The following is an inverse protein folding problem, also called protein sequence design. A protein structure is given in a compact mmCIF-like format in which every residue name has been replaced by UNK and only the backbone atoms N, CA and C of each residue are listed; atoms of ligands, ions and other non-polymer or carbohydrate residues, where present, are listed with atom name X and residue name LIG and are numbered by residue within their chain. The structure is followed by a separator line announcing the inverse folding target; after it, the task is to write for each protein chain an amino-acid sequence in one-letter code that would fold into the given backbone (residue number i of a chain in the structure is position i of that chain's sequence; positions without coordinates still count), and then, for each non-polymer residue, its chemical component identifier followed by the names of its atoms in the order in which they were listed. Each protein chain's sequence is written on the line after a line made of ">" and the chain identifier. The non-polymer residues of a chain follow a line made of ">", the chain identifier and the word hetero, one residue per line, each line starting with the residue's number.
data_IF_174584206983
#
_entry.id   IF_174584206983
#
_cell.length_a   1.000
_cell.length_b   1.000
_cell.length_c   1.000
_cell.angle_alpha   90.00
_cell.angle_beta   90.00
_cell.angle_gamma   90.00
#
_symmetry.space_group_name_H-M   'P 1'
#
loop_
_entity.id
_entity.type
_entity.pdbx_description
1 polymer ?
#
# COMPACT_ATOMS: atom_id res chain seq x y z
N UNK A 1 -35.20 6.47 19.99
CA UNK A 1 -35.21 6.44 18.96
C UNK A 1 -34.58 6.02 17.88
N UNK A 2 -34.67 4.76 16.97
CA UNK A 2 -33.43 4.46 16.03
C UNK A 2 -33.31 4.85 14.79
N UNK A 3 -31.97 5.40 15.01
CA UNK A 3 -31.80 5.94 13.62
C UNK A 3 -30.97 5.02 12.23
N UNK A 4 -31.65 5.12 11.36
CA UNK A 4 -30.46 4.24 10.48
C UNK A 4 -29.54 4.87 9.28
N UNK A 5 -28.13 4.55 10.16
CA UNK A 5 -27.16 4.93 9.07
C UNK A 5 -26.97 4.47 8.13
N UNK A 6 -27.24 5.26 6.65
CA UNK A 6 -26.44 4.82 5.56
C UNK A 6 -25.72 5.81 4.98
N UNK A 7 -25.05 4.60 4.09
CA UNK A 7 -23.71 5.05 3.49
C UNK A 7 -23.85 6.06 2.24
N UNK A 8 -23.41 7.34 2.79
CA UNK A 8 -23.18 8.67 1.54
C UNK A 8 -22.74 8.22 0.56
N UNK A 9 -23.43 9.34 -0.52
CA UNK A 9 -22.81 8.68 -1.73
C UNK A 9 -21.54 9.49 -1.79
N UNK A 10 -20.46 9.32 -2.07
CA UNK A 10 -18.90 9.57 -2.05
C UNK A 10 -18.83 10.39 -3.86
N UNK A 11 -19.78 10.28 -4.79
CA UNK A 11 -20.17 11.03 -6.11
C UNK A 11 -20.72 10.10 -6.74
N UNK A 12 -21.40 11.03 -7.99
CA UNK A 12 -21.96 10.33 -8.80
C UNK A 12 -22.36 9.50 -9.68
N UNK A 13 -20.82 8.50 -9.37
CA UNK A 13 -20.82 7.62 -10.48
C UNK A 13 -19.96 6.05 -9.47
N UNK A 14 -20.49 6.24 -8.14
CA UNK A 14 -20.63 5.08 -7.13
C UNK A 14 -21.64 4.35 -6.59
N UNK A 15 -21.27 3.28 -6.83
CA UNK A 15 -22.24 2.50 -6.41
C UNK A 15 -22.38 1.52 -5.36
N UNK A 16 -21.03 1.46 -5.06
CA UNK A 16 -20.46 0.34 -4.33
C UNK A 16 -19.63 0.97 -3.36
N UNK A 17 -19.56 0.70 -2.24
CA UNK A 17 -18.34 1.31 -1.35
C UNK A 17 -17.96 -0.25 -0.20
N UNK A 18 -16.77 -0.25 0.27
CA UNK A 18 -16.70 -1.46 1.13
C UNK A 18 -16.42 -0.65 2.67
N UNK A 19 -16.80 -1.13 3.72
CA UNK A 19 -16.17 -0.75 5.30
C UNK A 19 -14.95 -1.39 5.65
N UNK A 20 -13.93 -0.19 5.44
CA UNK A 20 -12.43 -0.38 5.62
C UNK A 20 -12.27 -0.73 7.22
N UNK A 21 -12.54 -0.01 7.89
CA UNK A 21 -12.27 -0.67 9.52
C UNK A 21 -13.97 0.31 10.24
N UNK A 22 -14.24 -0.11 11.24
CA UNK A 22 -15.07 0.27 12.29
C UNK A 22 -14.14 1.04 13.26
N UNK A 23 -14.64 2.08 13.58
CA UNK A 23 -13.42 2.79 14.61
C UNK A 23 -14.08 2.88 15.90
N UNK A 24 -15.66 1.98 16.23
CA UNK A 24 -16.05 2.07 17.29
C UNK A 24 -16.94 0.60 17.05
N UNK A 25 -16.92 0.42 18.55
CA UNK A 25 -17.48 -1.48 18.97
C UNK A 25 -18.83 -1.37 18.60
N UNK A 26 -19.21 -2.68 18.37
CA UNK A 26 -21.08 -3.05 18.28
C UNK A 26 -20.93 -2.69 19.92
N UNK A 27 -22.41 -1.88 20.23
CA UNK A 27 -22.59 -1.35 21.73
C UNK A 27 -22.15 -0.12 21.75
N UNK A 28 -20.93 0.90 21.33
CA UNK A 28 -20.28 1.58 22.12
C UNK A 28 -21.35 2.64 21.83
N UNK A 29 -21.31 3.88 22.92
CA UNK A 29 -21.90 4.86 22.77
C UNK A 29 -21.17 6.00 21.60
N UNK A 30 -21.94 6.46 21.37
CA UNK A 30 -21.31 7.56 19.45
C UNK A 30 -22.11 9.10 19.95
N UNK A 31 -21.05 9.82 19.76
CA UNK A 31 -21.53 11.11 19.92
C UNK A 31 -21.39 11.77 18.00
N UNK A 32 -22.81 13.19 18.04
CA UNK A 32 -22.94 13.40 17.03
C UNK A 32 -21.93 13.71 16.08
N UNK A 33 -21.07 13.77 15.01
CA UNK A 33 -20.09 14.21 14.24
C UNK A 33 -18.93 13.31 14.28
N UNK A 34 -19.04 12.32 15.19
CA UNK A 34 -18.07 11.54 15.88
C UNK A 34 -17.70 10.59 14.59
N UNK A 35 -16.73 10.84 14.16
CA UNK A 35 -16.22 9.21 13.30
C UNK A 35 -16.03 7.74 13.88
N UNK A 36 -16.92 7.17 12.75
CA UNK A 36 -17.51 5.74 13.54
C UNK A 36 -17.01 4.69 12.54
N UNK A 37 -16.71 4.77 10.99
CA UNK A 37 -16.11 4.19 10.51
C UNK A 37 -15.31 4.97 9.41
N UNK A 38 -14.21 3.82 8.75
CA UNK A 38 -13.44 4.63 7.60
C UNK A 38 -14.12 3.35 6.47
N UNK A 39 -14.75 3.73 5.29
CA UNK A 39 -15.08 3.56 4.16
C UNK A 39 -14.40 3.64 2.65
N UNK A 40 -14.18 2.59 2.15
CA UNK A 40 -12.98 2.80 1.01
C UNK A 40 -14.16 2.66 -0.13
N UNK A 41 -14.22 3.57 -0.92
CA UNK A 41 -14.28 3.61 -2.68
C UNK A 41 -13.32 3.53 -3.51
N UNK A 42 -13.74 3.03 -4.97
CA UNK A 42 -13.12 3.21 -6.20
C UNK A 42 -11.93 4.45 -5.91
N UNK A 43 -12.37 5.12 -5.35
CA UNK A 43 -11.53 6.79 -5.77
C UNK A 43 -10.87 7.50 -4.36
N UNK A 44 -11.76 7.39 -3.30
CA UNK A 44 -10.88 7.85 -2.14
C UNK A 44 -11.50 6.87 -0.45
N UNK A 45 -11.33 6.82 -0.36
CA UNK A 45 -11.50 6.34 1.50
C UNK A 45 -12.16 7.78 2.42
N UNK A 46 -13.14 7.34 2.72
CA UNK A 46 -13.85 8.81 3.42
C UNK A 46 -14.41 8.06 4.72
N UNK A 47 -14.48 9.12 6.03
CA UNK A 47 -14.80 9.05 6.95
C UNK A 47 -16.17 9.02 7.66
N UNK A 48 -16.64 7.66 8.05
CA UNK A 48 -18.55 8.13 8.18
C UNK A 48 -19.07 8.77 9.43
N UNK A 49 -19.41 9.44 9.62
CA UNK A 49 -19.35 10.41 10.74
C UNK A 49 -21.00 9.69 11.23
N UNK A 50 -21.20 9.71 12.92
CA UNK A 50 -22.78 9.56 13.73
C UNK A 50 -23.51 10.79 13.22
N UNK A 51 -24.47 10.64 12.37
CA UNK A 51 -25.30 11.71 12.27
C UNK A 51 -25.99 12.10 13.90
N UNK A 52 -26.33 11.15 14.89
CA UNK A 52 -27.06 12.15 16.12
C UNK A 52 -25.77 11.01 17.52
N UNK A 53 -26.02 10.97 18.33
CA UNK A 53 -25.65 10.80 19.58
C UNK A 53 -26.46 9.22 19.98
N UNK A 54 -25.78 8.59 20.32
CA UNK A 54 -26.38 7.09 20.92
C UNK A 54 -25.47 5.93 20.94
N UNK A 55 -26.38 4.72 20.88
CA UNK A 55 -25.70 3.80 21.71
C UNK A 55 -25.66 3.13 19.90
N UNK A 56 -24.73 2.60 19.13
CA UNK A 56 -24.44 2.05 18.20
C UNK A 56 -24.90 0.61 17.85
N UNK A 57 -25.39 0.41 17.17
CA UNK A 57 -25.79 -1.88 16.52
C UNK A 57 -24.95 -1.50 15.04
N UNK A 58 -23.93 -2.34 15.10
CA UNK A 58 -23.61 -2.92 14.09
C UNK A 58 -24.18 -3.92 13.05
N UNK A 59 -23.98 -3.61 11.49
CA UNK A 59 -25.24 -4.23 10.61
C UNK A 59 -24.08 -4.68 9.55
N UNK A 60 -23.30 -4.18 9.26
CA UNK A 60 -22.66 -4.75 8.72
C UNK A 60 -20.99 -5.18 8.78
N UNK A 61 -20.09 -6.09 8.72
CA UNK A 61 -18.46 -6.15 9.07
C UNK A 61 -17.38 -5.59 7.88
N UNK A 62 -16.38 -5.75 8.79
CA UNK A 62 -15.53 -5.08 8.35
C UNK A 62 -14.83 -5.89 6.92
N UNK A 63 -14.98 -5.04 5.81
CA UNK A 63 -14.18 -5.60 4.61
C UNK A 63 -15.71 -6.06 3.64
N UNK A 64 -17.01 -5.93 4.46
CA UNK A 64 -17.96 -6.06 3.40
C UNK A 64 -18.34 -5.07 2.43
N UNK A 65 -18.56 -5.23 1.20
CA UNK A 65 -19.12 -4.62 0.31
C UNK A 65 -20.23 -3.98 0.48
N UNK A 66 -20.69 -2.74 0.28
CA UNK A 66 -22.61 -2.28 0.68
C UNK A 66 -22.59 -1.70 -0.55
N UNK A 67 -23.65 -1.51 -0.99
CA UNK A 67 -24.01 -0.49 -1.97
C UNK A 67 -24.76 1.30 -1.04
N UNK A 68 -24.24 2.02 -1.96
CA UNK A 68 -24.56 3.35 -1.61
C UNK A 68 -26.17 3.43 -1.07
N UNK A 69 -26.57 3.84 0.22
CA UNK A 69 -27.66 4.27 0.71
C UNK A 69 -28.42 3.06 1.49
N UNK A 70 -27.09 1.98 1.46
CA UNK A 70 -27.78 1.00 2.23
C UNK A 70 -27.22 1.65 3.93
N UNK A 71 -28.48 0.35 4.20
CA UNK A 71 -28.25 0.87 5.90
C UNK A 71 -26.68 0.00 6.56
N UNK A 72 -25.76 0.58 7.34
CA UNK A 72 -24.86 -0.14 8.11
C UNK A 72 -24.68 -0.19 9.10
N UNK A 73 -25.26 0.39 10.09
CA UNK A 73 -25.69 0.45 11.31
C UNK A 73 -26.74 1.53 12.16
N UNK A 74 -27.20 1.03 13.07
CA UNK A 74 -28.22 1.62 13.85
C UNK A 74 -28.02 2.32 15.10
N UNK A 75 -28.50 3.68 15.33
CA UNK A 75 -27.98 4.86 16.49
C UNK A 75 -29.39 4.73 16.64
N UNK A 76 -29.41 4.29 18.26
CA UNK A 76 -30.51 4.40 19.24
C UNK A 76 -30.25 5.47 20.33
N UNK A 77 -30.98 6.94 20.10
CA UNK A 77 -30.78 8.27 20.60
C UNK A 77 -31.83 8.05 21.64
N UNK A 78 -32.19 6.69 22.50
CA UNK A 78 -32.85 6.86 23.28
C UNK A 78 -31.81 6.73 24.59
N UNK A 79 -30.44 6.48 24.33
CA UNK A 79 -29.92 5.43 25.19
C UNK A 79 -29.15 6.83 25.73
N UNK A 80 -28.88 6.97 27.27
CA UNK A 80 -28.52 7.91 27.90
C UNK A 80 -26.43 7.81 27.80
N UNK A 81 -25.80 8.82 28.15
CA UNK A 81 -24.55 8.85 28.02
C UNK A 81 -23.68 8.04 29.50
N UNK A 82 -23.09 7.13 29.17
CA UNK A 82 -22.60 6.11 30.50
C UNK A 82 -22.31 7.44 31.28
N UNK A 83 -22.57 7.87 32.58
CA UNK A 83 -21.76 8.46 33.13
C UNK A 83 -20.40 8.82 33.36
N UNK A 84 -19.71 10.06 33.35
CA UNK A 84 -18.66 10.49 33.41
C UNK A 84 -17.97 10.90 34.59
N UNK A 85 -17.33 9.93 34.86
CA UNK A 85 -16.00 10.02 35.68
C UNK A 85 -15.23 10.62 35.73
N UNK A 86 -14.95 11.96 36.06
CA UNK A 86 -13.86 13.03 35.86
C UNK A 86 -12.47 12.61 36.29
N UNK A 87 -11.91 12.63 35.01
CA UNK A 87 -10.25 12.38 35.07
C UNK A 87 -9.80 14.02 34.12
N UNK A 88 -9.69 15.05 35.78
CA UNK A 88 -8.88 16.03 35.20
C UNK A 88 -7.54 15.78 34.85
N UNK A 89 -7.33 16.17 33.56
CA UNK A 89 -5.99 16.32 32.15
C UNK A 89 -5.91 17.47 31.94
N UNK A 90 -5.10 18.45 32.22
CA UNK A 90 -4.57 19.89 31.58
C UNK A 90 -4.14 19.99 30.38
N UNK A 91 -4.87 20.67 29.15
CA UNK A 91 -4.13 20.19 28.04
C UNK A 91 -2.93 21.25 27.77
N UNK A 92 -1.57 20.86 27.58
CA UNK A 92 -1.13 21.11 27.16
C UNK A 92 -0.40 21.87 26.05
N UNK A 93 -0.62 23.01 25.77
CA UNK A 93 -0.03 24.39 24.71
C UNK A 93 1.15 23.76 23.37
N UNK A 94 1.24 22.74 22.75
CA UNK A 94 2.36 22.94 22.18
C UNK A 94 2.22 24.06 20.90
N UNK A 95 3.87 24.36 21.35
CA UNK A 95 4.40 25.61 20.56
C UNK A 95 5.00 25.24 19.52
N UNK A 96 5.08 25.51 18.67
CA UNK A 96 5.41 25.36 16.69
C UNK A 96 6.71 25.46 17.44
N UNK A 97 7.90 25.12 16.61
CA UNK A 97 9.46 25.19 16.31
C UNK A 97 9.63 24.15 15.00
N UNK A 98 9.83 24.91 13.86
CA UNK A 98 10.38 24.56 12.72
C UNK A 98 11.73 23.50 12.88
N UNK A 99 12.27 22.51 12.34
CA UNK A 99 13.06 22.84 10.99
C UNK A 99 14.07 21.53 10.77
N UNK A 100 13.99 21.20 9.65
CA UNK A 100 14.84 20.66 8.93
C UNK A 100 14.80 19.03 8.41
N UNK A 101 14.52 18.84 7.19
CA UNK A 101 13.99 17.97 6.12
C UNK A 101 15.58 17.53 5.63
N UNK A 102 16.20 16.55 6.42
CA UNK A 102 17.28 15.91 5.64
C UNK A 102 17.34 14.45 5.86
N UNK A 103 17.06 13.76 4.71
CA UNK A 103 16.84 12.09 4.90
C UNK A 103 18.33 11.38 5.65
N UNK A 104 18.16 11.43 7.07
CA UNK A 104 19.07 11.14 7.59
C UNK A 104 18.41 8.96 7.57
N UNK A 105 19.74 7.97 7.03
CA UNK A 105 19.92 6.77 7.04
C UNK A 105 19.56 6.34 8.17
N UNK A 106 19.43 6.47 9.01
CA UNK A 106 19.29 6.21 10.62
C UNK A 106 17.37 5.99 10.64
N UNK A 107 16.91 6.56 10.12
CA UNK A 107 15.33 6.43 10.00
C UNK A 107 14.75 5.14 9.74
N UNK A 108 15.86 5.05 8.21
CA UNK A 108 15.82 3.84 7.70
C UNK A 108 15.87 2.39 8.10
N UNK A 109 16.53 2.03 8.93
CA UNK A 109 16.94 0.89 9.98
C UNK A 109 16.09 0.94 10.71
N UNK A 110 15.51 1.93 11.53
CA UNK A 110 14.53 1.89 12.54
C UNK A 110 13.42 1.00 11.94
N UNK A 111 13.06 1.60 11.11
CA UNK A 111 11.91 1.34 10.11
C UNK A 111 12.04 -0.03 9.87
N UNK A 112 12.86 -0.65 9.58
CA UNK A 112 13.33 -2.16 9.45
C UNK A 112 13.41 -3.19 10.55
N UNK A 113 13.53 -2.33 11.36
CA UNK A 113 13.55 -3.55 13.19
C UNK A 113 11.97 -3.17 13.32
N UNK A 114 11.19 -2.79 12.87
CA UNK A 114 10.38 -2.54 13.69
C UNK A 114 9.08 -3.75 12.68
N UNK A 115 9.33 -3.96 11.74
CA UNK A 115 8.77 -5.18 10.53
C UNK A 115 9.21 -6.42 11.29
N UNK A 116 10.34 -6.81 11.92
CA UNK A 116 10.50 -7.78 12.20
C UNK A 116 10.30 -8.36 13.96
N UNK A 117 9.50 -7.19 14.27
CA UNK A 117 9.09 -7.36 15.89
C UNK A 117 7.63 -7.49 16.20
N UNK A 118 6.92 -8.37 15.49
CA UNK A 118 5.37 -8.06 15.39
C UNK A 118 5.21 -9.98 15.80
N UNK A 119 6.03 -10.26 16.93
CA UNK A 119 5.42 -11.89 17.29
C UNK A 119 4.85 -11.05 18.49
N UNK A 120 3.33 -11.29 18.65
CA UNK A 120 2.90 -11.15 20.05
C UNK A 120 1.68 -12.67 19.97
N UNK A 121 2.48 -13.37 20.76
CA UNK A 121 1.87 -14.41 21.55
C UNK A 121 0.42 -14.56 21.43
N UNK A 122 0.08 -15.55 20.51
CA UNK A 122 -1.56 -16.15 20.57
C UNK A 122 -1.32 -17.72 21.28
N UNK A 123 -2.19 -17.70 22.04
CA UNK A 123 -2.60 -19.02 22.66
C UNK A 123 -2.28 -19.99 22.25
N UNK A 124 -1.40 -20.86 22.70
CA UNK A 124 -1.12 -22.37 23.27
C UNK A 124 -2.21 -23.02 22.98
N UNK A 125 -3.28 -23.44 21.80
CA UNK A 125 -3.79 -24.92 21.35
C UNK A 125 -2.96 -25.94 21.56
N UNK A 126 -3.00 -27.06 22.63
CA UNK A 126 -2.13 -27.93 22.74
C UNK A 126 -2.28 -28.80 21.69
N UNK A 127 -0.19 -28.63 21.61
CA UNK A 127 0.42 -29.35 20.70
C UNK A 127 -0.10 -30.88 20.29
N UNK A 128 -0.63 -31.83 19.51
CA UNK A 128 -0.80 -33.15 19.61
C UNK A 128 0.46 -33.79 20.55
N UNK A 129 0.41 -34.40 21.48
CA UNK A 129 1.53 -35.59 22.33
C UNK A 129 2.46 -35.63 21.57
N UNK A 130 4.14 -35.83 21.98
CA UNK A 130 4.69 -36.53 20.59
C UNK A 130 4.47 -38.07 20.92
N UNK A 131 3.92 -38.35 19.64
CA UNK A 131 3.68 -39.87 19.54
C UNK A 131 4.78 -40.58 19.90
N UNK A 132 4.52 -41.44 21.06
CA UNK A 132 5.63 -42.52 21.45
C UNK A 132 6.47 -43.08 20.13
N UNK A 133 7.53 -42.49 20.36
CA UNK A 133 8.84 -42.86 19.52
C UNK A 133 8.90 -44.49 20.20
N UNK A 134 8.53 -45.28 19.12
CA UNK A 134 8.41 -46.93 19.54
C UNK A 134 9.97 -47.00 19.40
N UNK A 135 10.54 -48.20 19.30
CA UNK A 135 11.76 -48.74 19.68
C UNK A 135 12.13 -48.79 17.80
N UNK A 136 11.33 -48.98 16.96
CA UNK A 136 11.74 -49.14 15.30
C UNK A 136 11.23 -47.53 14.73
N UNK A 137 11.11 -46.52 15.23
CA UNK A 137 11.15 -45.32 14.80
C UNK A 137 12.11 -44.76 13.90
N UNK A 138 12.11 -43.99 12.79
CA UNK A 138 13.14 -44.16 11.95
C UNK A 138 14.34 -45.25 11.49
N UNK A 139 14.19 -46.21 11.70
CA UNK A 139 14.82 -47.73 11.48
C UNK A 139 13.88 -47.69 10.20
N UNK A 140 14.82 -47.65 8.89
CA UNK A 140 14.25 -48.43 7.41
C UNK A 140 14.54 -49.37 7.49
N UNK A 141 13.55 -50.56 6.46
CA UNK A 141 13.71 -51.57 6.28
C UNK A 141 14.66 -52.03 5.29
N UNK A 142 15.06 -53.12 4.71
CA UNK A 142 16.17 -53.58 3.88
C UNK A 142 15.98 -52.89 2.72
N UNK A 143 14.65 -52.97 1.90
CA UNK A 143 14.31 -51.91 0.96
C UNK A 143 14.11 -50.92 0.46
N UNK A 144 13.69 -50.50 2.29
CA UNK A 144 13.34 -49.17 2.11
C UNK A 144 14.69 -48.37 1.88
N UNK A 145 15.86 -48.74 2.79
CA UNK A 145 17.51 -48.16 2.88
C UNK A 145 18.11 -48.06 1.34
N UNK A 146 17.79 -49.03 0.68
CA UNK A 146 18.13 -49.07 -0.77
C UNK A 146 17.80 -47.84 -1.60
N UNK A 147 16.35 -47.94 -1.57
CA UNK A 147 15.53 -46.71 -2.34
C UNK A 147 16.04 -45.53 -1.67
N UNK A 148 15.99 -45.44 -0.32
CA UNK A 148 16.34 -43.76 0.45
C UNK A 148 18.06 -43.11 -0.17
N UNK A 149 18.43 -44.33 -0.28
CA UNK A 149 20.07 -44.27 -0.69
C UNK A 149 20.03 -44.03 -1.94
N UNK A 150 19.42 -44.36 -2.65
CA UNK A 150 19.68 -44.24 -4.31
C UNK A 150 19.08 -42.76 -4.41
N UNK A 151 18.05 -42.25 -3.63
CA UNK A 151 17.34 -40.80 -3.04
C UNK A 151 18.11 -39.72 -3.10
N UNK A 152 19.30 -40.39 -2.17
CA UNK A 152 20.21 -39.37 -1.49
C UNK A 152 19.03 -38.55 -0.54
N UNK A 153 18.18 -39.34 0.37
CA UNK A 153 17.35 -39.24 1.85
C UNK A 153 17.88 -39.47 2.65
N UNK A 154 18.13 -38.91 3.73
CA UNK A 154 18.45 -39.32 5.29
C UNK A 154 16.96 -40.32 6.06
N UNK A 155 17.32 -41.36 6.47
CA UNK A 155 15.94 -42.03 6.65
C UNK A 155 15.53 -41.51 8.27
N UNK A 156 16.73 -40.59 8.59
CA UNK A 156 15.52 -40.09 10.18
C UNK A 156 14.74 -38.76 9.67
N UNK A 157 14.39 -38.16 8.34
CA UNK A 157 13.88 -37.68 7.92
C UNK A 157 12.76 -37.95 7.37
N UNK A 158 12.13 -39.22 7.18
CA UNK A 158 11.38 -40.01 6.44
C UNK A 158 10.27 -40.63 7.98
N UNK A 159 9.20 -40.01 8.08
CA UNK A 159 8.22 -41.07 9.02
C UNK A 159 7.75 -41.96 8.27
N UNK A 160 8.16 -43.14 9.53
CA UNK A 160 8.14 -44.71 8.34
C UNK A 160 6.16 -45.16 9.45
N UNK A 161 5.59 -45.64 8.23
CA UNK A 161 3.94 -46.23 8.61
C UNK A 161 4.16 -47.60 8.72
N UNK A 162 5.10 -48.40 8.50
CA UNK A 162 5.38 -49.55 9.11
C UNK A 162 5.01 -49.96 10.72
N UNK A 163 4.97 -51.53 11.34
CA UNK A 163 4.85 -51.57 12.09
C UNK A 163 6.04 -51.20 12.67
N UNK A 164 5.60 -50.44 14.44
CA UNK A 164 6.49 -49.97 15.34
C UNK A 164 6.62 -48.81 14.71
N UNK A 165 6.34 -47.61 13.79
CA UNK A 165 7.11 -46.71 13.26
C UNK A 165 8.57 -46.96 12.21
N UNK A 166 8.44 -48.58 11.67
CA UNK A 166 9.42 -48.62 10.71
C UNK A 166 9.07 -48.05 9.47
N UNK A 167 10.01 -47.29 8.57
CA UNK A 167 10.35 -46.83 7.37
C UNK A 167 10.04 -48.10 6.22
N UNK A 168 8.52 -48.21 5.57
CA UNK A 168 8.75 -49.00 4.52
C UNK A 168 9.18 -48.68 3.25
N UNK A 169 9.27 -49.99 2.33
CA UNK A 169 9.81 -49.37 1.12
C UNK A 169 8.60 -48.09 0.34
N UNK A 170 7.40 -48.54 0.85
CA UNK A 170 6.42 -47.43 0.21
C UNK A 170 6.86 -45.81 0.95
N UNK A 171 7.00 -45.97 2.14
CA UNK A 171 7.30 -44.81 2.15
C UNK A 171 8.64 -43.62 1.90
N UNK A 172 9.54 -45.18 1.68
CA UNK A 172 10.39 -44.48 1.10
C UNK A 172 10.39 -44.01 -0.45
N UNK A 173 9.28 -44.62 -1.48
CA UNK A 173 9.32 -44.11 -2.76
C UNK A 173 8.42 -43.19 -2.87
N UNK A 174 7.82 -42.55 -1.76
CA UNK A 174 6.85 -41.78 -1.77
C UNK A 174 7.49 -40.25 -1.24
N UNK A 175 8.67 -40.76 -0.52
CA UNK A 175 9.84 -39.38 -0.19
C UNK A 175 10.40 -38.78 -0.78
N UNK A 176 10.30 -37.56 -1.08
CA UNK A 176 10.80 -36.26 -1.82
C UNK A 176 12.17 -35.88 -0.73
N UNK A 177 13.09 -35.80 -1.78
CA UNK A 177 14.65 -34.90 -1.29
C UNK A 177 14.78 -33.92 -0.75
N UNK A 178 15.14 -33.59 0.34
CA UNK A 178 14.33 -32.13 0.96
C UNK A 178 15.37 -31.51 0.42
N UNK A 179 15.07 -30.37 -0.35
CA UNK A 179 15.93 -29.54 -1.08
C UNK A 179 16.84 -28.78 0.03
N UNK A 180 17.76 -29.57 1.43
CA UNK A 180 18.49 -28.94 2.01
C UNK A 180 17.25 -27.94 2.73
N UNK A 181 16.11 -28.20 3.04
CA UNK A 181 15.52 -27.27 4.19
C UNK A 181 15.26 -28.13 5.27
N UNK A 182 15.80 -27.98 6.47
CA UNK A 182 15.54 -28.89 7.73
C UNK A 182 14.27 -29.00 7.94
N UNK A 183 14.19 -30.37 7.93
CA UNK A 183 12.95 -31.12 8.49
C UNK A 183 12.24 -30.58 9.59
N UNK A 184 11.48 -30.12 9.90
CA UNK A 184 10.72 -29.19 11.01
C UNK A 184 10.09 -27.86 11.31
N UNK A 185 10.06 -27.27 9.94
CA UNK A 185 9.65 -25.86 9.62
C UNK A 185 7.97 -25.89 9.77
N UNK A 186 7.19 -25.36 10.52
CA UNK A 186 5.90 -24.82 10.51
C UNK A 186 5.17 -24.31 9.52
N UNK A 187 5.60 -25.38 7.84
CA UNK A 187 4.88 -24.31 6.94
C UNK A 187 3.41 -23.90 7.01
N UNK A 188 2.86 -22.79 7.47
CA UNK A 188 1.29 -22.66 7.71
C UNK A 188 0.99 -21.66 6.52
N UNK A 189 -0.05 -21.90 6.03
CA UNK A 189 -0.76 -20.80 4.85
C UNK A 189 -1.56 -19.93 6.02
N UNK A 190 -1.86 -18.53 5.74
CA UNK A 190 -2.85 -17.66 5.90
C UNK A 190 -3.23 -17.60 4.86
N UNK A 191 -4.89 -16.86 4.76
CA UNK A 191 -5.83 -16.69 4.07
C UNK A 191 -6.46 -15.26 4.32
N UNK A 192 -5.97 -14.05 3.60
CA UNK A 192 -6.75 -12.94 3.94
C UNK A 192 -7.31 -11.99 3.20
N UNK A 193 -8.25 -11.41 3.32
CA UNK A 193 -9.33 -10.99 1.85
C UNK A 193 -8.29 -10.04 2.17
N UNK A 194 -8.13 -9.03 0.49
CA UNK A 194 -7.66 -8.26 0.10
C UNK A 194 -8.67 -6.74 0.09
N UNK A 195 -8.09 -5.81 0.60
CA UNK A 195 -9.36 -4.09 0.60
C UNK A 195 -9.64 -4.19 -0.64
N UNK A 196 -10.50 -3.60 -0.83
CA UNK A 196 -11.20 -3.22 -2.84
C UNK A 196 -10.27 -2.27 -2.97
N UNK A 197 -9.57 -1.10 -2.68
CA UNK A 197 -8.62 -0.45 -3.56
C UNK A 197 -7.35 -1.22 -3.46
N UNK A 198 -6.79 -2.38 -3.25
CA UNK A 198 -6.10 -3.08 -3.13
C UNK A 198 -6.39 -4.18 -4.58
N UNK A 199 -7.80 -4.54 -4.60
CA UNK A 199 -8.11 -4.91 -5.98
C UNK A 199 -8.48 -4.12 -7.22
N UNK A 200 -9.04 -3.27 -6.84
CA UNK A 200 -8.98 -2.19 -8.00
C UNK A 200 -7.88 -1.81 -8.56
N UNK A 201 -6.60 -1.16 -7.78
CA UNK A 201 -5.44 -1.29 -8.26
C UNK A 201 -4.91 -1.72 -8.95
N UNK A 202 -5.02 -3.33 -8.75
CA UNK A 202 -4.69 -4.94 -9.35
C UNK A 202 -5.17 -4.66 -10.65
N UNK A 203 -6.73 -5.02 -10.76
CA UNK A 203 -7.24 -4.75 -11.94
C UNK A 203 -7.16 -3.53 -13.16
N UNK A 204 -7.03 -2.35 -12.14
CA UNK A 204 -6.29 -1.05 -13.50
C UNK A 204 -5.06 -1.62 -13.95
N UNK A 205 -3.72 -1.94 -13.05
CA UNK A 205 -2.64 -2.44 -13.67
C UNK A 205 -3.10 -4.13 -14.50
N UNK A 206 -3.62 -4.58 -14.18
CA UNK A 206 -3.59 -5.63 -15.06
C UNK A 206 -4.74 -5.01 -16.54
N UNK A 207 -5.23 -4.11 -16.63
CA UNK A 207 -5.69 -3.66 -18.20
C UNK A 207 -5.19 -2.88 -18.21
N UNK A 208 -4.12 -1.80 -17.99
CA UNK A 208 -2.92 -1.39 -18.48
C UNK A 208 -2.12 -1.86 -19.30
N UNK A 209 -1.90 -2.95 -18.38
CA UNK A 209 -0.57 -3.78 -19.19
C UNK A 209 -1.25 -4.70 -20.55
N UNK A 210 -2.51 -5.29 -20.30
CA UNK A 210 -3.29 -6.14 -21.11
C UNK A 210 -3.12 -5.16 -22.26
N UNK A 211 -4.00 -4.21 -22.43
CA UNK A 211 -4.51 -3.06 -23.44
C UNK A 211 -3.75 -2.47 -24.24
N UNK A 212 -2.57 -2.25 -23.53
CA UNK A 212 -1.16 -1.50 -24.50
C UNK A 212 0.03 -2.03 -24.58
N UNK A 213 0.77 -1.80 -25.62
CA UNK A 213 2.06 -2.50 -26.75
C UNK A 213 2.91 -1.43 -25.60
N UNK A 214 3.46 -2.02 -24.47
CA UNK A 214 4.38 -0.90 -23.49
C UNK A 214 5.52 -1.39 -23.97
N UNK A 215 6.80 -0.16 -24.62
CA UNK A 215 8.30 -0.63 -24.40
C UNK A 215 8.98 0.54 -23.63
N UNK A 216 9.81 -0.19 -22.74
CA UNK A 216 10.58 -0.02 -22.10
C UNK A 216 11.89 0.31 -22.86
N UNK A 217 12.13 1.46 -22.40
CA UNK A 217 13.91 2.56 -23.11
C UNK A 217 15.00 2.50 -21.94
N UNK A 218 15.96 2.12 -21.62
CA UNK A 218 17.19 2.22 -20.50
C UNK A 218 18.04 3.37 -20.66
N UNK A 219 18.19 3.91 -20.21
CA UNK A 219 19.46 5.13 -20.62
C UNK A 219 19.82 5.51 -19.22
N UNK A 220 21.51 5.51 -19.39
CA UNK A 220 22.12 5.96 -18.20
C UNK A 220 22.93 7.35 -18.24
N UNK A 221 22.81 7.91 -17.15
CA UNK A 221 22.66 9.95 -17.12
C UNK A 221 23.74 9.92 -15.57
N UNK A 222 25.16 10.71 -16.45
CA UNK A 222 25.63 11.00 -15.33
C UNK A 222 25.19 12.39 -14.75
N UNK A 223 25.05 12.04 -13.32
CA UNK A 223 23.89 12.86 -12.26
C UNK A 223 25.23 14.01 -12.05
N UNK A 224 26.37 13.83 -11.64
CA UNK A 224 27.36 14.55 -11.12
C UNK A 224 27.20 15.87 -11.43
N UNK A 225 27.28 16.75 -12.82
CA UNK A 225 27.08 18.01 -12.67
C UNK A 225 25.88 18.63 -12.29
N UNK A 226 24.59 17.72 -11.71
CA UNK A 226 23.14 18.26 -10.90
C UNK A 226 23.44 18.17 -10.03
N UNK A 227 23.94 17.64 -9.43
CA UNK A 227 24.48 17.47 -7.59
C UNK A 227 25.51 18.63 -7.68
N UNK A 228 26.31 18.74 -8.44
CA UNK A 228 27.15 20.03 -8.25
C UNK A 228 26.28 21.53 -8.18
N UNK A 229 25.77 21.64 -8.86
CA UNK A 229 24.76 22.93 -9.50
C UNK A 229 23.67 22.62 -8.02
N UNK A 230 22.79 21.75 -7.62
CA UNK A 230 22.29 21.70 -6.75
C UNK A 230 23.22 22.22 -5.74
N UNK A 231 24.45 21.80 -5.09
CA UNK A 231 25.18 21.59 -3.97
C UNK A 231 25.84 23.28 -3.97
N UNK A 232 26.13 23.73 -4.97
CA UNK A 232 25.90 25.19 -5.23
C UNK A 232 25.19 26.19 -4.49
N UNK A 233 23.23 26.10 -4.80
CA UNK A 233 22.87 26.66 -4.87
C UNK A 233 21.86 26.26 -4.52
N UNK A 234 21.78 25.43 -3.68
CA UNK A 234 20.37 25.17 -2.80
C UNK A 234 20.53 25.82 -1.79
N UNK A 235 21.64 26.20 -0.45
CA UNK A 235 21.06 27.16 0.22
C UNK A 235 21.15 28.72 -0.13
N UNK A 236 21.03 29.38 -1.03
CA UNK A 236 20.82 30.46 -1.44
C UNK A 236 19.41 30.14 -1.65
N UNK A 237 18.94 29.31 -3.23
CA UNK A 237 17.64 29.19 -3.57
C UNK A 237 16.74 28.68 -2.21
N UNK A 238 17.25 28.35 -1.14
CA UNK A 238 15.74 27.92 -0.39
C UNK A 238 15.69 29.32 0.87
N UNK A 239 16.91 30.18 0.91
CA UNK A 239 16.42 31.33 1.95
C UNK A 239 16.36 32.19 0.65
N UNK A 240 16.15 32.53 -1.09
CA UNK A 240 15.38 33.35 -1.35
C UNK A 240 14.04 32.93 -1.80
N UNK A 241 13.79 31.55 -1.95
CA UNK A 241 12.37 31.19 -2.00
C UNK A 241 11.71 30.19 -1.60
N UNK A 242 12.13 30.06 -0.16
CA UNK A 242 11.01 29.33 0.93
C UNK A 242 10.73 27.87 0.26
N UNK A 243 11.58 27.21 -0.76
CA UNK A 243 11.24 26.45 -1.20
C UNK A 243 12.79 25.22 -1.12
N UNK A 244 13.01 23.79 -0.96
CA UNK A 244 14.27 23.86 -0.98
C UNK A 244 14.33 23.69 -2.96
N UNK A 245 15.46 23.01 -2.99
CA UNK A 245 15.82 22.80 -4.18
C UNK A 245 16.47 21.46 -4.52
N UNK A 246 15.11 20.52 -4.92
CA UNK A 246 15.33 19.21 -5.11
C UNK A 246 15.33 18.52 -6.44
N UNK A 247 15.60 17.50 -6.68
CA UNK A 247 16.14 16.84 -8.29
C UNK A 247 14.42 16.95 -8.98
N UNK A 248 13.53 17.03 -8.38
CA UNK A 248 12.14 16.84 -9.42
C UNK A 248 11.95 18.10 -9.75
N UNK A 249 12.73 19.26 -9.72
CA UNK A 249 12.04 20.38 -10.86
C UNK A 249 13.46 20.04 -12.21
N UNK A 250 14.49 19.49 -11.85
CA UNK A 250 15.19 19.11 -13.01
C UNK A 250 14.78 18.21 -13.63
N UNK A 251 14.26 16.99 -13.41
CA UNK A 251 13.42 16.43 -13.85
C UNK A 251 12.33 16.55 -14.49
N UNK A 252 11.32 17.30 -13.95
CA UNK A 252 9.81 17.45 -14.44
C UNK A 252 10.56 18.64 -15.73
N UNK A 253 11.21 20.00 -15.49
CA UNK A 253 11.43 20.82 -16.71
C UNK A 253 12.40 20.11 -18.19
N UNK A 254 13.03 19.24 -17.97
CA UNK A 254 14.13 18.18 -18.82
C UNK A 254 12.26 17.60 -19.85
N UNK A 255 11.39 16.99 -18.70
CA UNK A 255 10.24 16.05 -19.51
C UNK A 255 9.21 17.06 -20.36
N UNK A 256 9.25 18.51 -19.81
CA UNK A 256 8.29 19.50 -19.99
C UNK A 256 9.42 19.87 -21.74
N UNK A 257 10.86 19.64 -22.02
CA UNK A 257 11.03 20.23 -22.76
C UNK A 257 11.29 19.24 -23.90
N UNK A 258 11.41 17.78 -23.18
CA UNK A 258 10.92 16.56 -24.62
C UNK A 258 9.87 16.50 -24.84
N UNK A 259 8.88 17.11 -23.98
CA UNK A 259 7.53 16.56 -24.87
C UNK A 259 7.28 17.59 -25.95
N UNK A 260 7.84 18.92 -25.50
CA UNK A 260 7.71 20.21 -26.45
C UNK A 260 8.74 19.63 -27.54
N UNK A 261 9.63 19.07 -28.26
CA UNK A 261 10.37 18.25 -29.33
C UNK A 261 9.62 17.19 -29.42
N UNK A 262 8.93 16.43 -28.74
CA UNK A 262 8.16 15.25 -29.84
C UNK A 262 6.66 15.24 -29.36
N UNK A 263 6.15 15.79 -29.60
CA UNK A 263 4.22 15.89 -29.27
C UNK A 263 3.63 14.98 -29.39
N UNK A 264 3.93 13.88 -30.24
CA UNK A 264 3.26 12.78 -29.99
C UNK A 264 3.70 12.14 -28.39
N UNK A 265 4.26 12.14 -28.02
CA UNK A 265 4.87 11.51 -27.06
C UNK A 265 3.64 12.34 -25.62
N UNK A 266 3.50 13.24 -25.90
CA UNK A 266 2.21 14.13 -24.87
C UNK A 266 0.78 13.96 -25.66
N UNK A 267 0.63 12.82 -26.10
CA UNK A 267 -0.73 12.60 -26.62
C UNK A 267 -1.61 11.30 -26.15
N UNK A 268 -2.36 11.19 -25.96
CA UNK A 268 -3.07 9.86 -25.93
C UNK A 268 -3.98 9.12 -27.36
N UNK A 269 -4.30 8.12 -27.35
CA UNK A 269 -5.20 7.18 -27.97
C UNK A 269 -6.74 6.72 -27.62
N UNK A 270 -7.35 7.77 -28.68
CA UNK A 270 -9.00 7.36 -28.50
C UNK A 270 -9.67 6.51 -28.97
N UNK A 271 -9.89 5.68 -29.32
CA UNK A 271 -10.27 4.45 -30.76
C UNK A 271 -9.59 4.72 -31.56
N UNK A 272 -9.82 5.33 -32.95
CA UNK A 272 -8.88 5.48 -33.63
C UNK A 272 -8.09 7.15 -33.95
N UNK A 273 -8.81 7.75 -32.94
CA UNK A 273 -8.22 9.23 -32.98
C UNK A 273 -6.61 9.13 -31.91
N UNK A 274 -6.07 10.16 -32.48
CA UNK A 274 -4.86 10.69 -31.09
C UNK A 274 -5.54 12.05 -30.89
N UNK A 275 -5.63 12.38 -29.64
CA UNK A 275 -5.44 13.52 -28.77
C UNK A 275 -3.93 13.92 -28.11
N UNK A 276 -4.12 15.68 -28.89
CA UNK A 276 -2.56 16.22 -28.54
C UNK A 276 -2.81 17.01 -27.99
N UNK A 277 -1.97 17.22 -27.04
CA UNK A 277 -2.10 18.24 -25.60
C UNK A 277 -0.66 19.42 -25.91
N UNK A 278 -1.63 20.37 -25.54
CA UNK A 278 -0.87 21.93 -25.84
C UNK A 278 0.20 22.02 -24.86
N UNK A 279 -0.37 21.59 -23.63
CA UNK A 279 -0.28 21.74 -22.03
C UNK A 279 0.90 20.68 -21.59
N UNK A 280 1.30 20.68 -20.34
CA UNK A 280 2.54 19.72 -20.06
C UNK A 280 1.72 19.55 -18.31
N UNK A 281 0.99 18.88 -17.87
CA UNK A 281 0.37 18.47 -17.04
C UNK A 281 1.38 16.96 -16.07
N UNK A 282 1.77 17.32 -15.74
CA UNK A 282 2.90 16.26 -15.19
C UNK A 282 2.60 15.65 -13.67
N UNK A 283 2.23 14.20 -13.78
CA UNK A 283 1.82 13.67 -12.77
C UNK A 283 3.14 12.66 -11.94
N UNK A 284 3.24 13.07 -10.60
CA UNK A 284 4.50 12.51 -9.95
C UNK A 284 3.89 11.13 -8.77
N UNK A 285 4.88 10.43 -8.97
CA UNK A 285 4.18 9.23 -7.86
C UNK A 285 4.66 9.67 -6.27
N UNK A 286 3.80 9.91 -5.55
CA UNK A 286 4.02 10.04 -4.39
C UNK A 286 3.48 9.10 -3.27
N UNK A 287 4.32 8.48 -2.33
CA UNK A 287 3.93 7.70 -1.30
C UNK A 287 3.09 8.24 -0.38
N UNK A 288 2.36 7.92 -0.31
CA UNK A 288 1.10 8.24 1.24
C UNK A 288 0.61 7.37 2.18
N UNK A 289 0.07 7.18 3.14
CA UNK A 289 -0.35 6.42 4.22
C UNK A 289 -1.24 5.61 3.63
N UNK A 290 -1.91 5.88 2.81
CA UNK A 290 -3.03 5.36 1.81
C UNK A 290 -2.59 4.81 0.52
N UNK A 291 -1.28 5.00 0.16
CA UNK A 291 -1.01 4.24 -0.44
C UNK A 291 -0.23 5.09 -1.39
N UNK A 292 0.20 4.43 -2.68
CA UNK A 292 1.19 5.36 -3.95
C UNK A 292 -0.53 6.33 -4.58
N UNK A 293 -0.15 7.47 -4.15
CA UNK A 293 -1.11 8.58 -5.36
C UNK A 293 0.06 9.52 -6.28
N UNK A 294 -0.47 9.34 -7.00
CA UNK A 294 -0.21 10.14 -8.56
C UNK A 294 -0.81 12.24 -8.81
N UNK A 295 -0.23 12.36 -7.60
CA UNK A 295 -0.88 14.34 -8.16
C UNK A 295 -0.30 14.83 -9.62
N UNK A 296 -0.74 15.55 -9.94
CA UNK A 296 -0.69 16.33 -10.80
C UNK A 296 -0.18 18.19 -11.09
N UNK A 297 0.87 18.42 -11.57
CA UNK A 297 1.44 19.16 -11.57
C UNK A 297 0.90 20.16 -12.72
N UNK A 298 -0.10 21.04 -12.51
CA UNK A 298 -0.96 21.50 -13.84
C UNK A 298 0.02 22.22 -14.31
N UNK A 299 -0.04 22.63 -15.89
CA UNK A 299 0.48 23.63 -17.03
C UNK A 299 2.28 23.82 -16.60
N UNK A 300 3.01 22.76 -16.64
CA UNK A 300 4.57 22.46 -15.59
C UNK A 300 5.39 22.70 -17.33
N UNK A 301 4.84 23.30 -17.94
CA UNK A 301 5.61 24.43 -19.11
C UNK A 301 5.45 25.61 -18.69
N UNK A 302 4.84 26.57 -18.31
CA UNK A 302 5.25 27.67 -17.75
C UNK A 302 5.72 28.08 -15.88
N UNK A 303 6.37 26.79 -15.67
CA UNK A 303 6.79 26.74 -14.25
C UNK A 303 8.19 27.07 -14.34
N UNK A 304 8.73 27.34 -13.41
CA UNK A 304 10.40 27.85 -13.41
C UNK A 304 10.44 26.66 -12.14
N UNK A 305 11.93 26.41 -11.67
CA UNK A 305 12.21 25.94 -10.77
C UNK A 305 12.10 25.70 -9.67
N UNK A 306 11.69 27.10 -8.89
CA UNK A 306 10.92 27.58 -7.68
C UNK A 306 9.35 27.16 -8.38
N UNK A 307 8.48 27.42 -8.91
CA UNK A 307 7.00 26.49 -9.43
C UNK A 307 7.46 25.42 -8.97
N UNK A 308 7.91 24.93 -9.87
CA UNK A 308 7.70 23.06 -9.89
C UNK A 308 8.23 22.38 -8.35
N UNK A 309 9.09 23.11 -7.63
CA UNK A 309 9.54 22.52 -6.19
C UNK A 309 8.30 23.40 -5.23
N UNK A 310 7.58 24.31 -5.30
CA UNK A 310 6.59 24.71 -4.41
C UNK A 310 5.44 23.52 -4.67
N UNK A 311 4.97 22.89 -6.21
CA UNK A 311 4.04 22.52 -6.58
C UNK A 311 4.66 20.85 -5.82
N UNK A 312 5.28 20.95 -6.02
CA UNK A 312 5.93 19.03 -5.11
C UNK A 312 5.78 19.40 -3.96
N UNK A 313 6.09 20.36 -3.17
CA UNK A 313 5.96 20.44 -1.81
C UNK A 313 4.25 20.71 -1.43
N UNK A 314 3.28 21.37 -2.06
CA UNK A 314 1.93 21.07 -2.14
C UNK A 314 1.52 19.78 -1.72
N UNK A 315 1.71 19.59 -2.85
CA UNK A 315 1.09 18.25 -3.59
C UNK A 315 1.31 16.82 -2.08
N UNK A 316 2.52 17.52 -2.30
CA UNK A 316 3.00 15.80 -1.28
C UNK A 316 2.90 16.40 0.31
N UNK A 317 2.80 17.53 0.77
CA UNK A 317 1.85 17.88 2.26
C UNK A 317 0.78 17.41 2.18
N UNK A 318 -0.38 17.73 1.40
CA UNK A 318 -1.53 17.40 1.03
C UNK A 318 -1.64 15.03 0.63
N UNK A 319 -1.11 15.09 0.08
CA UNK A 319 -1.01 13.61 -0.12
C UNK A 319 -0.59 13.23 1.09
N UNK A 320 0.18 13.63 1.94
CA UNK A 320 0.57 13.05 3.28
C UNK A 320 -0.99 13.01 4.49
N UNK A 321 -1.23 14.57 4.21
CA UNK A 321 -2.49 14.65 5.22
C UNK A 321 -4.00 14.59 5.06
N UNK A 322 -3.71 13.41 3.68
CA UNK A 322 -4.72 13.05 2.87
C UNK A 322 -5.93 13.59 2.65
N UNK A 323 -5.50 15.18 2.20
CA UNK A 323 -6.15 16.18 1.73
C UNK A 323 -6.21 16.49 -0.06
N UNK A 324 -5.51 15.44 -0.43
CA UNK A 324 -5.30 15.34 -1.87
C UNK A 324 -6.68 15.14 -2.24
N UNK A 325 -7.10 15.78 -3.40
CA UNK A 325 -8.61 15.58 -3.84
C UNK A 325 -8.56 14.62 -5.14
N UNK A 326 -9.60 14.48 -5.89
CA UNK A 326 -9.67 13.73 -7.45
C UNK A 326 -9.02 14.44 -8.25
N UNK A 327 -9.26 15.90 -8.14
CA UNK A 327 -8.97 16.66 -9.65
C UNK A 327 -7.73 16.63 -9.25
N UNK A 328 -6.64 16.73 -8.37
CA UNK A 328 -6.05 17.01 -8.15
C UNK A 328 -4.72 15.79 -8.76
N UNK A 329 -5.47 14.57 -9.01
CA UNK A 329 -5.17 13.02 -9.05
C UNK A 329 -5.25 12.95 -10.64
N UNK A 330 -6.24 13.37 -11.53
CA UNK A 330 -6.69 13.02 -12.73
C UNK A 330 -6.22 13.94 -13.66
N UNK A 331 -6.43 13.76 -15.02
CA UNK A 331 -6.41 14.83 -16.35
C UNK A 331 -4.19 15.42 -16.27
N UNK A 332 -3.48 14.08 -16.10
CA UNK A 332 -2.07 14.47 -16.23
C UNK A 332 -2.21 14.22 -17.58
N UNK A 333 -1.11 14.23 -18.50
CA UNK A 333 -0.70 14.00 -19.77
C UNK A 333 0.78 13.06 -19.34
N UNK A 334 1.46 13.18 -18.94
CA UNK A 334 2.57 12.43 -18.61
C UNK A 334 3.10 12.03 -16.89
N UNK A 335 3.71 10.87 -16.43
CA UNK A 335 4.08 10.73 -15.38
C UNK A 335 5.73 10.63 -15.10
N UNK A 336 5.84 10.75 -14.14
CA UNK A 336 7.29 11.35 -13.14
C UNK A 336 7.23 9.62 -12.05
N UNK A 337 7.40 8.32 -12.23
CA UNK A 337 7.92 8.02 -10.58
C UNK A 337 9.68 7.59 -10.75
N UNK A 338 9.62 7.73 -9.27
CA UNK A 338 10.76 7.33 -8.63
C UNK A 338 11.21 6.19 -7.89
N UNK A 339 11.37 4.97 -8.43
CA UNK A 339 11.64 4.30 -8.23
C UNK A 339 12.81 3.83 -7.03
N UNK A 340 13.86 4.51 -6.73
CA UNK A 340 14.91 4.65 -6.37
C UNK A 340 15.15 4.75 -4.75
N UNK A 341 14.01 5.35 -4.57
CA UNK A 341 13.42 5.62 -2.77
C UNK A 341 13.17 4.15 -2.06
N UNK A 342 12.74 3.47 -3.17
CA UNK A 342 12.17 1.78 -3.02
C UNK A 342 13.58 0.86 -3.08
N UNK A 343 15.11 1.32 -3.70
CA UNK A 343 16.16 0.55 -3.86
C UNK A 343 16.53 -0.38 -5.20
N UNK A 344 15.20 0.43 -6.34
CA UNK A 344 15.07 -0.42 -7.32
C UNK A 344 16.01 0.15 -8.32
N UNK A 345 17.05 -0.69 -9.11
CA UNK A 345 18.29 0.04 -10.32
C UNK A 345 17.33 -0.21 -11.32
N UNK A 346 16.84 -1.01 -12.32
CA UNK A 346 16.17 -1.08 -12.94
C UNK A 346 14.56 -1.25 -12.67
N UNK A 347 13.64 -1.09 -13.39
CA UNK A 347 12.19 -0.87 -13.57
C UNK A 347 12.08 -1.23 -15.13
N UNK A 348 10.70 -1.96 -15.49
CA UNK A 348 9.74 -1.73 -16.55
C UNK A 348 8.56 -0.82 -15.83
N UNK A 349 8.53 0.29 -15.73
CA UNK A 349 7.33 0.93 -15.35
C UNK A 349 5.88 0.57 -16.18
N UNK A 350 4.64 0.56 -15.32
CA UNK A 350 3.73 0.41 -16.38
C UNK A 350 2.81 1.87 -16.63
N UNK A 351 2.88 2.02 -17.39
CA UNK A 351 1.86 3.35 -17.69
C UNK A 351 0.78 3.70 -17.18
N UNK A 352 0.19 4.79 -16.49
CA UNK A 352 -0.86 5.20 -15.94
C UNK A 352 -2.03 5.76 -16.95
N UNK A 353 -2.79 4.99 -17.69
CA UNK A 353 -3.54 5.29 -18.48
C UNK A 353 -4.39 6.34 -18.52
N UNK A 354 -5.12 7.05 -19.56
CA UNK A 354 -4.65 6.90 -20.72
C UNK A 354 -3.13 7.14 -21.48
N UNK A 355 -2.61 8.12 -20.63
CA UNK A 355 -1.17 8.52 -20.53
C UNK A 355 -0.51 7.89 -21.17
N UNK A 356 0.45 8.22 -22.62
CA UNK A 356 1.22 7.55 -23.55
C UNK A 356 2.37 6.91 -22.85
N UNK A 357 3.06 7.71 -21.91
CA UNK A 357 4.69 7.41 -21.18
C UNK A 357 4.54 7.69 -19.59
N UNK A 358 5.43 7.04 -19.33
CA UNK A 358 6.59 7.11 -17.73
C UNK A 358 7.81 7.28 -17.48
#
# INVERSE_FOLDING_TARGET
>A
MILEMKVPSPGESITEVEIAEWLVQDGDYVEKDQAIAEVDSDKATLELPAEASGTITLKAEEGDAVEVGAVVCLIDTSAEKPGSEASNGTPETYKGGGDEGGANKEETKELMKDLNSGEKESNHEKAPNPANKTYASGTASPAAKKVLAEKGIDATSVSGTGKDGRITKEDAVNAVPSMGTPTGGNRGTSRSKMSMLRRKVAERLVEAKNTTAMLTTFNEVDMSPIFELRNQYKEDFKAKHGVSLGFMSFFTLAVVRALKLYPAVNSMIDGKEMISYDFCDISIAVSGPKGLMVPVIRNAENLSFRGVEAEVKRLAIRARDGQITVDEMTGGTFTISNGGVFGSMLSTPIINPPQSGI
#
